data_IF_178410308777
#
_entry.id   IF_178410308777
#
_cell.length_a   1.000
_cell.length_b   1.000
_cell.length_c   1.000
_cell.angle_alpha   90.00
_cell.angle_beta   90.00
_cell.angle_gamma   90.00
#
_symmetry.space_group_name_H-M   'P 1'
#
loop_
_entity.id
_entity.type
_entity.pdbx_description
1 polymer ?
#
# COMPACT_ATOMS: atom_id res chain seq x y z
N UNK A 1 1.27 -17.85 -7.74
CA UNK A 1 1.32 -17.50 -6.18
C UNK A 1 2.15 -16.45 -6.09
N UNK A 2 3.55 -16.69 -6.09
CA UNK A 2 4.53 -15.48 -5.74
C UNK A 2 4.07 -14.01 -5.95
N UNK A 3 3.84 -13.84 -8.01
CA UNK A 3 3.78 -13.00 -8.67
C UNK A 3 2.59 -12.07 -7.96
N UNK A 4 1.16 -12.60 -7.69
CA UNK A 4 0.15 -11.88 -7.60
C UNK A 4 0.07 -11.42 -6.04
N UNK A 5 0.88 -12.09 -4.90
CA UNK A 5 1.37 -11.73 -3.63
C UNK A 5 2.62 -10.55 -3.84
N UNK A 6 3.31 -10.55 -5.02
CA UNK A 6 4.19 -9.28 -4.28
C UNK A 6 3.25 -8.26 -5.89
N UNK A 7 2.56 -8.57 -6.32
CA UNK A 7 1.88 -7.37 -6.96
C UNK A 7 1.10 -6.75 -6.04
N UNK A 8 0.01 -7.54 -5.52
CA UNK A 8 -0.89 -7.19 -3.92
C UNK A 8 0.26 -6.22 -3.15
N UNK A 9 1.09 -6.68 -2.30
CA UNK A 9 2.05 -6.23 -1.41
C UNK A 9 2.53 -4.91 -2.11
N UNK A 10 2.89 -4.66 -3.65
CA UNK A 10 3.87 -4.11 -3.76
C UNK A 10 2.66 -2.54 -3.87
N UNK A 11 1.53 -2.76 -4.76
CA UNK A 11 0.17 -1.72 -4.73
C UNK A 11 0.24 -0.94 -3.18
N UNK A 12 -0.51 -1.78 -2.14
CA UNK A 12 -0.58 -1.54 -0.31
C UNK A 12 0.59 -0.73 -0.14
N UNK A 13 1.91 -1.31 -0.65
CA UNK A 13 3.01 0.17 0.12
C UNK A 13 3.61 1.08 -0.67
N UNK A 14 3.17 0.97 -2.10
CA UNK A 14 3.26 1.91 -2.75
C UNK A 14 2.33 3.11 -2.57
N UNK A 15 1.37 2.85 -2.22
CA UNK A 15 -0.03 3.83 -2.53
C UNK A 15 -0.24 4.19 -0.80
N UNK A 16 -0.10 3.34 0.16
CA UNK A 16 0.42 3.83 1.61
C UNK A 16 1.60 4.91 1.90
N UNK A 17 2.58 4.57 0.95
CA UNK A 17 3.56 5.42 1.06
C UNK A 17 3.54 6.37 0.66
N UNK A 18 3.17 6.86 -0.67
CA UNK A 18 2.55 7.61 -0.90
C UNK A 18 1.65 8.83 -0.28
N UNK A 19 0.32 7.93 0.09
CA UNK A 19 -0.39 8.67 1.15
C UNK A 19 -0.10 9.19 2.64
N UNK A 20 0.65 8.48 3.13
CA UNK A 20 1.40 8.95 4.42
C UNK A 20 2.75 10.21 3.89
N UNK A 21 3.21 9.65 3.16
CA UNK A 21 3.95 10.59 2.85
C UNK A 21 3.28 12.14 2.86
N UNK A 22 2.23 12.26 2.04
CA UNK A 22 1.34 13.90 1.41
C UNK A 22 0.63 13.99 2.94
N UNK A 23 0.38 13.41 3.15
CA UNK A 23 -0.64 13.67 4.98
C UNK A 23 -0.09 13.45 5.89
N UNK A 24 0.47 12.65 6.32
CA UNK A 24 0.85 11.85 7.68
C UNK A 24 0.02 10.80 8.03
N UNK A 25 0.76 10.09 8.95
CA UNK A 25 -0.25 8.97 9.44
C UNK A 25 -1.64 9.38 10.14
N UNK A 26 -1.30 10.15 11.51
CA UNK A 26 -2.34 10.35 11.97
C UNK A 26 -2.60 11.85 12.26
N UNK A 27 -3.78 12.10 12.38
CA UNK A 27 -4.35 13.75 12.45
C UNK A 27 -4.87 13.99 13.16
N UNK A 28 -4.43 15.24 14.23
CA UNK A 28 -5.40 15.72 15.29
C UNK A 28 -5.50 17.25 14.60
N UNK A 29 -7.35 16.95 14.97
CA UNK A 29 -8.24 18.27 14.27
C UNK A 29 -9.59 17.94 15.41
N UNK A 30 -10.21 19.69 14.94
CA UNK A 30 -11.14 19.52 15.90
C UNK A 30 -12.43 18.85 16.05
N UNK A 31 -12.81 18.18 16.65
CA UNK A 31 -14.35 17.40 17.11
C UNK A 31 -15.31 17.45 15.65
N UNK A 32 -15.53 18.99 15.77
CA UNK A 32 -16.05 19.12 15.21
C UNK A 32 -16.06 19.53 13.79
N UNK A 33 -15.09 18.84 13.14
CA UNK A 33 -14.23 19.46 11.96
C UNK A 33 -14.78 18.00 11.23
N UNK A 34 -15.63 17.87 10.19
CA UNK A 34 -16.30 16.83 9.20
C UNK A 34 -15.40 16.66 8.47
N UNK A 35 -14.19 17.46 7.52
CA UNK A 35 -13.66 17.10 6.24
C UNK A 35 -11.81 17.83 6.87
N UNK A 36 -10.51 17.23 6.37
CA UNK A 36 -9.55 18.49 6.65
C UNK A 36 -9.83 19.96 6.18
N UNK A 37 -10.36 20.00 4.52
CA UNK A 37 -10.95 21.40 5.05
C UNK A 37 -11.76 22.05 5.07
N UNK A 38 -12.46 21.42 5.79
CA UNK A 38 -13.91 22.20 6.65
C UNK A 38 -13.19 22.54 8.62
N UNK A 39 -11.60 23.50 8.32
CA UNK A 39 -11.42 23.75 9.18
C UNK A 39 -11.67 24.58 10.36
N UNK A 40 -12.07 24.73 11.62
CA UNK A 40 -12.12 25.72 12.28
C UNK A 40 -10.23 25.99 13.50
N UNK A 41 -10.23 27.27 13.60
CA UNK A 41 -9.32 27.68 14.24
C UNK A 41 -8.84 26.89 15.58
N UNK A 42 -8.00 26.54 15.43
CA UNK A 42 -7.37 25.62 16.79
C UNK A 42 -6.03 26.79 17.34
N UNK A 43 -5.86 26.96 18.64
CA UNK A 43 -4.84 27.96 19.26
C UNK A 43 -3.36 26.66 19.17
N UNK A 44 -2.26 27.17 18.63
CA UNK A 44 -1.61 25.96 18.37
C UNK A 44 -0.89 25.99 20.05
N UNK A 45 -0.84 24.25 20.22
CA UNK A 45 0.24 24.18 21.34
C UNK A 45 1.55 23.40 21.51
N UNK A 46 2.22 24.06 21.46
CA UNK A 46 3.42 23.66 21.38
C UNK A 46 4.14 22.56 22.89
N UNK A 47 3.41 22.57 23.69
CA UNK A 47 3.52 21.42 24.32
C UNK A 47 3.11 19.90 24.39
N UNK A 48 1.61 20.34 23.39
CA UNK A 48 0.93 18.74 23.15
C UNK A 48 2.05 18.67 21.91
N UNK A 49 2.84 19.29 21.11
CA UNK A 49 3.73 18.96 19.60
C UNK A 49 4.80 17.70 20.53
N UNK A 50 5.18 18.64 21.31
CA UNK A 50 6.38 18.10 22.04
C UNK A 50 6.28 16.87 22.95
N UNK A 51 5.07 16.41 23.70
CA UNK A 51 4.46 15.44 24.15
C UNK A 51 4.24 13.89 22.68
N UNK A 52 4.28 14.62 21.75
CA UNK A 52 3.64 13.72 20.92
C UNK A 52 4.79 13.27 20.18
N UNK A 53 6.11 13.93 19.82
CA UNK A 53 7.30 13.77 19.31
C UNK A 53 8.10 12.78 20.00
N UNK A 54 7.44 12.51 21.67
CA UNK A 54 8.55 12.14 22.67
C UNK A 54 7.95 10.48 22.36
N UNK A 55 6.92 9.97 21.50
CA UNK A 55 6.49 8.97 21.47
C UNK A 55 7.63 8.29 20.59
N UNK A 56 7.53 6.64 21.05
CA UNK A 56 8.93 5.85 20.59
C UNK A 56 8.78 5.97 18.83
N UNK A 57 7.62 5.63 18.35
CA UNK A 57 7.44 5.47 16.90
C UNK A 57 7.73 6.50 16.10
N UNK A 58 6.84 8.12 16.48
CA UNK A 58 6.87 9.40 16.16
C UNK A 58 7.98 9.87 15.26
N UNK A 59 7.72 9.99 14.39
CA UNK A 59 9.23 10.59 13.37
C UNK A 59 8.64 11.85 13.34
N UNK A 60 7.98 12.97 13.19
CA UNK A 60 7.58 14.21 13.43
C UNK A 60 6.13 14.82 13.79
N UNK A 61 5.98 16.05 13.77
CA UNK A 61 4.61 16.54 13.96
C UNK A 61 4.86 17.99 13.90
N UNK A 62 3.74 18.34 12.35
CA UNK A 62 3.60 19.10 11.78
C UNK A 62 2.40 20.09 11.76
N UNK A 63 2.19 21.32 12.59
CA UNK A 63 0.58 22.17 12.58
C UNK A 63 0.80 22.10 11.00
N UNK A 64 -0.79 22.09 10.42
CA UNK A 64 -1.19 22.17 9.20
C UNK A 64 -1.94 23.85 8.94
N UNK A 65 -2.29 24.47 8.05
CA UNK A 65 -3.27 24.97 7.78
C UNK A 65 -4.18 24.80 6.66
N UNK A 66 -5.18 24.36 6.37
CA UNK A 66 -6.22 24.19 5.00
C UNK A 66 -7.09 25.17 4.57
N UNK A 67 -7.13 25.79 3.69
CA UNK A 67 -7.83 26.81 3.19
C UNK A 67 -8.52 26.17 1.66
N UNK A 68 -9.75 26.09 1.21
CA UNK A 68 -10.38 26.06 0.36
C UNK A 68 -10.78 27.24 -0.93
N UNK A 69 -10.51 27.12 -2.11
CA UNK A 69 -10.50 28.40 -3.37
C UNK A 69 -10.91 27.62 -4.86
N UNK A 70 -10.80 28.57 -5.45
CA UNK A 70 -11.02 28.38 -6.48
C UNK A 70 -9.48 28.56 -7.52
N UNK A 71 -8.64 28.32 -7.73
CA UNK A 71 -8.03 28.56 -8.69
C UNK A 71 -8.56 28.50 -10.23
N UNK A 72 -7.89 29.95 -11.27
CA UNK A 72 -8.16 30.25 -12.50
C UNK A 72 -7.23 30.33 -13.39
N UNK A 73 -7.01 30.39 -14.46
CA UNK A 73 -6.14 30.78 -15.63
C UNK A 73 -6.39 30.73 -16.85
N UNK A 74 -6.49 31.60 -17.49
CA UNK A 74 -6.98 32.14 -18.93
C UNK A 74 -8.29 31.37 -19.12
N UNK A 75 -9.41 31.48 -18.17
CA UNK A 75 -10.52 31.20 -18.43
C UNK A 75 -10.62 29.71 -17.92
N UNK A 76 -9.95 28.80 -17.55
CA UNK A 76 -9.79 27.38 -16.53
C UNK A 76 -9.84 27.56 -15.19
N UNK A 77 -11.00 26.97 -14.72
CA UNK A 77 -11.27 27.22 -13.45
C UNK A 77 -10.74 25.34 -12.39
N UNK A 78 -9.92 25.57 -11.56
CA UNK A 78 -10.48 24.14 -11.04
C UNK A 78 -10.53 24.76 -9.19
N UNK A 79 -11.06 23.58 -8.59
CA UNK A 79 -11.45 23.52 -7.34
C UNK A 79 -10.44 23.36 -6.20
N UNK A 80 -9.63 23.96 -5.74
CA UNK A 80 -8.43 23.61 -4.82
C UNK A 80 -8.43 23.79 -3.46
N UNK A 81 -8.14 22.83 -2.33
CA UNK A 81 -7.67 23.01 -0.78
C UNK A 81 -6.27 23.65 -0.82
N UNK A 82 -5.71 24.20 -0.28
CA UNK A 82 -4.35 24.68 -0.31
C UNK A 82 -4.20 24.23 1.12
N UNK A 83 -2.87 23.16 0.97
CA UNK A 83 -2.29 22.18 2.20
C UNK A 83 -1.27 23.72 2.83
N UNK A 84 -1.40 24.38 3.52
CA UNK A 84 -0.52 24.96 4.06
C UNK A 84 0.68 24.80 5.31
N UNK A 85 1.93 24.84 5.18
CA UNK A 85 3.24 24.25 6.05
C UNK A 85 4.19 25.15 6.29
N UNK A 86 4.79 24.85 7.52
CA UNK A 86 5.49 26.03 8.20
C UNK A 86 6.73 25.72 8.30
N UNK A 87 7.18 24.60 7.81
CA UNK A 87 8.82 23.89 7.75
C UNK A 87 9.13 23.00 6.06
N UNK A 88 10.86 23.16 5.94
CA UNK A 88 10.93 22.48 5.05
C UNK A 88 11.16 21.18 5.29
N UNK A 89 10.79 20.86 6.57
CA UNK A 89 10.96 18.86 7.08
C UNK A 89 9.76 18.63 6.12
N UNK A 90 8.63 19.42 6.41
CA UNK A 90 7.03 18.68 6.08
C UNK A 90 7.40 19.11 4.73
N UNK A 91 8.21 19.69 3.90
CA UNK A 91 8.28 19.81 2.72
C UNK A 91 9.34 18.59 1.94
N UNK A 92 9.85 18.01 2.77
CA UNK A 92 10.93 16.74 2.53
C UNK A 92 10.09 15.66 1.91
N UNK A 93 8.89 15.26 2.43
CA UNK A 93 8.32 14.23 2.00
C UNK A 93 8.11 14.28 0.75
N UNK A 94 7.59 15.23 0.06
CA UNK A 94 6.75 15.71 -1.13
C UNK A 94 8.03 15.83 -2.48
N UNK A 95 9.43 15.82 -1.66
CA UNK A 95 10.55 16.34 -2.71
C UNK A 95 10.52 15.20 -3.70
N UNK A 96 10.59 14.21 -3.34
CA UNK A 96 10.71 12.89 -4.76
C UNK A 96 9.24 12.84 -5.51
N UNK A 97 8.62 14.18 -5.55
CA UNK A 97 7.01 13.93 -6.25
C UNK A 97 7.13 15.24 -6.97
N UNK A 98 8.32 16.43 -6.95
CA UNK A 98 8.41 17.43 -7.79
C UNK A 98 8.62 16.96 -9.26
N UNK A 99 8.45 17.78 -10.06
CA UNK A 99 8.63 17.68 -11.52
C UNK A 99 10.03 18.26 -11.52
N UNK A 100 10.48 19.22 -11.04
CA UNK A 100 11.93 20.12 -11.04
C UNK A 100 12.56 20.05 -9.59
N UNK A 101 13.84 19.21 -9.59
CA UNK A 101 14.20 19.43 -8.16
C UNK A 101 14.77 20.67 -7.89
N UNK A 102 14.45 21.98 -7.99
CA UNK A 102 14.79 23.13 -7.47
C UNK A 102 13.88 23.57 -6.76
N UNK A 103 13.16 23.54 -5.68
CA UNK A 103 12.80 23.84 -4.72
C UNK A 103 13.21 25.17 -3.10
N UNK A 104 12.60 26.40 -3.75
CA UNK A 104 13.19 27.09 -2.56
C UNK A 104 12.39 27.23 -1.25
N UNK A 105 13.95 27.51 -0.07
CA UNK A 105 13.30 27.16 1.24
C UNK A 105 12.11 27.49 1.30
N UNK A 106 11.23 27.33 2.48
CA UNK A 106 9.87 27.95 2.67
C UNK A 106 10.61 29.46 3.51
N UNK A 107 11.54 29.63 4.14
CA UNK A 107 12.35 30.99 3.96
C UNK A 107 12.06 31.66 3.35
N UNK A 108 12.44 31.65 2.07
CA UNK A 108 12.11 32.59 0.94
C UNK A 108 10.88 33.87 0.66
N UNK A 109 10.91 34.18 -0.07
CA UNK A 109 10.17 35.46 0.34
C UNK A 109 8.81 35.09 -0.81
N UNK A 110 9.43 34.18 -2.16
CA UNK A 110 8.85 33.99 -2.81
C UNK A 110 7.76 32.82 -2.34
N UNK A 111 7.54 32.55 -1.15
CA UNK A 111 6.36 31.56 -0.57
C UNK A 111 5.22 32.25 0.08
N UNK A 112 5.06 33.81 -0.35
CA UNK A 112 4.36 34.79 0.59
C UNK A 112 3.28 34.84 -0.61
N UNK A 113 3.56 34.46 -2.00
CA UNK A 113 2.19 34.10 -2.95
C UNK A 113 2.25 32.85 -4.12
N UNK A 114 3.61 32.22 -3.46
CA UNK A 114 4.30 30.83 -3.98
C UNK A 114 3.47 29.87 -3.76
N UNK A 115 2.94 28.83 -5.04
CA UNK A 115 2.45 27.59 -4.55
C UNK A 115 2.86 26.80 -5.57
N UNK A 116 3.17 25.37 -4.92
CA UNK A 116 3.31 24.21 -5.63
C UNK A 116 1.50 23.24 -5.96
N UNK A 117 1.46 23.29 -7.59
CA UNK A 117 0.16 22.59 -7.67
C UNK A 117 0.20 21.23 -8.87
N UNK A 118 -0.48 20.43 -7.95
CA UNK A 118 -0.34 18.78 -8.82
C UNK A 118 -0.20 19.29 -10.64
N UNK A 119 0.48 18.46 -11.18
CA UNK A 119 0.64 17.66 -12.97
C UNK A 119 -0.94 17.87 -13.50
N UNK A 120 -1.92 17.29 -12.46
CA UNK A 120 -3.16 17.57 -12.84
C UNK A 120 -4.19 18.78 -12.81
N UNK A 121 -3.72 19.34 -12.02
CA UNK A 121 -4.61 20.96 -12.15
C UNK A 121 -3.61 21.70 -12.91
N UNK A 122 -2.09 21.27 -13.09
CA UNK A 122 -1.49 22.23 -13.76
C UNK A 122 -1.87 21.91 -15.66
N UNK A 123 -2.37 20.43 -15.81
CA UNK A 123 -3.07 20.47 -16.94
C UNK A 123 -4.88 21.16 -17.23
N UNK A 124 -5.54 20.72 -16.43
CA UNK A 124 -6.18 21.11 -15.86
C UNK A 124 -6.45 22.48 -16.26
N UNK A 125 -5.66 23.54 -15.65
CA UNK A 125 -5.58 25.49 -15.92
C UNK A 125 -4.54 25.53 -17.06
N UNK A 126 -3.89 24.49 -17.81
CA UNK A 126 -3.36 24.62 -18.85
C UNK A 126 -2.00 25.93 -18.36
N UNK A 127 -1.70 25.61 -16.99
CA UNK A 127 -0.42 26.47 -16.65
C UNK A 127 0.59 25.74 -16.62
N UNK A 128 1.79 26.21 -16.17
CA UNK A 128 3.01 25.96 -16.17
C UNK A 128 3.91 26.70 -15.09
N UNK A 129 5.16 26.27 -15.02
CA UNK A 129 6.03 27.02 -13.92
C UNK A 129 6.30 28.22 -13.61
N UNK A 130 6.15 29.22 -12.43
CA UNK A 130 6.62 30.47 -13.07
C UNK A 130 4.99 31.26 -13.34
N UNK A 131 4.02 30.34 -13.66
CA UNK A 131 3.15 31.27 -14.53
C UNK A 131 1.99 31.72 -12.75
N UNK A 132 0.99 32.55 -13.24
CA UNK A 132 0.46 33.74 -12.16
C UNK A 132 -1.26 33.00 -12.16
N UNK A 133 -1.59 32.23 -11.22
CA UNK A 133 -2.44 32.18 -11.05
C UNK A 133 -3.77 32.87 -10.23
N UNK A 134 -4.96 32.72 -10.37
CA UNK A 134 -6.15 33.69 -10.02
C UNK A 134 -6.75 33.06 -8.89
N UNK A 135 -6.42 33.22 -7.45
CA UNK A 135 -7.21 32.33 -6.54
C UNK A 135 -8.03 33.32 -5.78
N UNK A 136 -9.50 32.49 -6.12
CA UNK A 136 -11.12 32.99 -5.20
C UNK A 136 -11.67 31.95 -4.20
N UNK A 137 -11.31 32.64 -3.31
CA UNK A 137 -11.89 32.31 -1.95
C UNK A 137 -12.69 32.94 -1.19
N UNK A 138 -13.76 32.44 -0.66
CA UNK A 138 -14.59 32.90 0.40
C UNK A 138 -14.09 33.48 1.54
N UNK A 139 -13.95 34.54 2.38
CA UNK A 139 -13.90 35.20 3.36
C UNK A 139 -14.97 34.80 4.36
N UNK A 140 -14.22 34.92 5.52
CA UNK A 140 -15.24 34.88 6.77
C UNK A 140 -16.50 35.22 7.01
N UNK A 141 -16.76 36.35 6.10
CA UNK A 141 -17.68 37.42 6.00
C UNK A 141 -18.43 37.04 4.67
N UNK A 142 -18.17 35.65 3.96
CA UNK A 142 -19.01 35.04 2.96
C UNK A 142 -18.47 36.51 1.22
N UNK A 143 -17.57 36.88 1.54
CA UNK A 143 -17.58 37.94 0.40
C UNK A 143 -16.34 37.60 -0.48
N UNK A 144 -16.59 37.45 -1.63
CA UNK A 144 -15.36 36.79 -2.27
C UNK A 144 -14.51 37.96 -2.67
N UNK A 145 -13.09 37.21 -2.38
CA UNK A 145 -11.84 37.98 -2.70
C UNK A 145 -11.09 36.60 -3.39
N UNK A 146 -10.18 38.48 -4.04
CA UNK A 146 -8.97 37.71 -4.95
C UNK A 146 -7.96 37.85 -4.18
N UNK A 147 -6.57 36.18 -4.78
CA UNK A 147 -5.04 36.71 -4.69
C UNK A 147 -4.41 36.04 -6.14
N UNK A 148 -3.65 36.65 -6.23
CA UNK A 148 -2.66 36.15 -7.32
C UNK A 148 -1.91 35.65 -6.59
N UNK A 149 -1.56 34.35 -7.16
CA UNK A 149 -0.48 33.05 -6.90
C UNK A 149 0.38 32.88 -8.07
N UNK A 150 1.54 32.15 -7.49
CA UNK A 150 2.79 31.99 -8.61
C UNK A 150 3.11 30.50 -8.42
N UNK A 151 3.22 29.67 -9.31
CA UNK A 151 3.59 28.56 -9.79
C UNK A 151 5.45 28.51 -9.42
N UNK A 152 5.57 27.98 -8.14
CA UNK A 152 7.41 27.59 -8.30
C UNK A 152 7.49 26.43 -8.17
N UNK A 153 6.60 25.13 -8.42
CA UNK A 153 7.15 24.20 -9.15
C UNK A 153 5.82 23.00 -8.87
N UNK A 154 5.74 22.30 -10.24
CA UNK A 154 4.56 21.15 -10.05
C UNK A 154 4.87 19.77 -9.41
N UNK A 155 4.17 19.20 -8.60
CA UNK A 155 4.09 17.41 -8.29
C UNK A 155 3.22 16.80 -8.82
N UNK A 156 4.05 15.46 -8.57
CA UNK A 156 3.06 14.20 -8.91
C UNK A 156 3.29 13.53 -8.57
N UNK A 157 2.28 13.01 -7.12
CA UNK A 157 2.40 12.01 -6.32
C UNK A 157 1.66 10.54 -7.25
N UNK A 158 1.06 10.93 -7.82
CA UNK A 158 0.35 9.92 -8.82
C UNK A 158 -0.77 9.30 -8.05
N UNK A 159 -1.45 10.14 -7.22
CA UNK A 159 -2.43 9.70 -6.31
C UNK A 159 -3.81 10.58 -6.54
N UNK A 160 -4.65 9.95 -7.79
CA UNK A 160 -5.58 11.25 -8.53
C UNK A 160 -6.68 11.91 -7.31
N UNK A 161 -7.13 11.11 -6.13
CA UNK A 161 -7.54 11.87 -5.13
C UNK A 161 -6.28 13.03 -4.45
N UNK A 162 -5.43 13.18 -4.44
CA UNK A 162 -4.72 13.49 -3.94
C UNK A 162 -4.33 14.94 -4.89
N UNK A 163 -3.99 14.28 -6.19
CA UNK A 163 -3.66 15.58 -7.09
C UNK A 163 -4.45 16.06 -8.22
N UNK A 164 -5.84 15.88 -7.56
CA UNK A 164 -6.95 16.52 -8.38
C UNK A 164 -7.62 17.23 -7.04
N UNK A 165 -7.32 17.74 -5.60
CA UNK A 165 -7.78 18.15 -4.82
C UNK A 165 -6.80 19.38 -4.10
N UNK A 166 -5.50 19.11 -4.26
CA UNK A 166 -4.59 19.57 -3.26
C UNK A 166 -3.83 20.55 -4.00
N UNK A 167 -3.21 21.49 -3.22
CA UNK A 167 -1.90 22.25 -3.57
C UNK A 167 -1.66 23.20 -2.30
N UNK A 168 0.05 22.91 -2.35
CA UNK A 168 1.01 23.34 -1.36
C UNK A 168 1.18 24.77 -1.25
N UNK A 169 1.42 24.94 0.27
CA UNK A 169 1.65 26.71 0.19
C UNK A 169 2.45 26.94 1.35
N UNK A 170 2.73 27.99 2.00
CA UNK A 170 3.15 28.48 3.21
C UNK A 170 1.95 28.73 4.00
N UNK A 171 1.66 27.88 5.39
CA UNK A 171 0.62 28.16 6.01
C UNK A 171 0.27 29.76 6.20
N UNK A 172 1.54 30.82 6.50
CA UNK A 172 0.94 32.25 5.76
C UNK A 172 0.58 32.94 5.25
N UNK A 173 0.43 32.11 4.20
CA UNK A 173 -0.83 32.11 3.13
C UNK A 173 -2.44 31.84 3.60
N UNK A 174 -2.19 30.37 3.93
CA UNK A 174 -3.51 29.90 4.20
C UNK A 174 -4.10 30.66 5.17
N UNK A 175 -3.23 31.11 5.94
CA UNK A 175 -3.83 31.83 7.61
C UNK A 175 -4.69 33.11 6.93
N UNK A 176 -3.78 33.98 6.26
CA UNK A 176 -3.68 35.45 5.67
C UNK A 176 -5.53 35.32 5.12
N UNK A 177 -5.79 34.26 4.26
CA UNK A 177 -7.02 33.52 3.39
C UNK A 177 -7.90 33.84 4.53
N UNK A 178 -8.02 32.52 5.20
CA UNK A 178 -8.81 32.71 6.62
C UNK A 178 -8.86 33.84 7.69
N UNK A 179 -8.03 34.58 7.38
CA UNK A 179 -8.14 35.62 8.13
C UNK A 179 -7.52 35.32 9.94
N UNK A 180 -6.91 34.37 9.42
CA UNK A 180 -6.42 33.81 11.02
C UNK A 180 -5.39 34.26 11.71
N UNK A 181 -5.20 34.33 12.90
CA UNK A 181 -3.67 34.82 13.67
C UNK A 181 -2.43 33.72 13.35
N UNK A 182 -1.37 33.99 13.55
CA UNK A 182 0.06 33.54 13.57
C UNK A 182 -0.09 31.67 14.23
N UNK A 183 -0.84 32.09 15.34
CA UNK A 183 -1.10 30.52 16.17
C UNK A 183 -2.17 29.95 15.76
N UNK A 184 -3.02 30.23 14.85
CA UNK A 184 -4.27 29.31 14.11
C UNK A 184 -3.83 28.37 13.51
N UNK A 185 -4.36 26.96 13.78
CA UNK A 185 -4.00 25.83 12.71
C UNK A 185 -4.98 25.40 12.30
N UNK A 186 -5.38 24.53 11.43
CA UNK A 186 -6.56 23.14 10.96
C UNK A 186 -6.20 22.09 11.98
N UNK A 187 -5.04 21.53 12.27
CA UNK A 187 -4.83 20.87 12.95
C UNK A 187 -3.50 20.24 13.12
N UNK A 188 -3.23 19.00 13.38
CA UNK A 188 -1.80 18.36 13.25
C UNK A 188 -1.80 17.37 12.46
N UNK A 189 -0.49 17.29 12.12
CA UNK A 189 -0.23 15.91 11.17
C UNK A 189 0.98 15.44 11.80
N UNK A 190 0.50 14.07 12.32
CA UNK A 190 1.68 13.65 12.83
C UNK A 190 2.03 12.10 11.59
N UNK A 191 3.69 12.32 11.48
CA UNK A 191 4.32 10.98 10.83
C UNK A 191 5.05 9.95 11.73
N UNK A 192 4.99 8.72 11.16
CA UNK A 192 5.44 7.96 12.06
C UNK A 192 6.77 7.27 11.23
N UNK A 193 7.61 6.61 11.79
CA UNK A 193 8.63 6.57 11.67
C UNK A 193 8.54 5.45 10.60
N UNK A 194 9.27 5.40 8.97
CA UNK A 194 8.89 3.81 7.90
C UNK A 194 8.55 2.96 7.98
N UNK A 195 10.05 2.21 9.59
CA UNK A 195 9.56 1.01 10.14
C UNK A 195 9.10 0.74 10.65
N UNK A 196 8.36 1.48 11.11
CA UNK A 196 7.33 1.67 12.19
C UNK A 196 5.66 0.74 11.48
N UNK A 197 5.94 0.83 10.18
CA UNK A 197 4.09 0.68 9.13
C UNK A 197 4.57 -0.08 8.38
N UNK A 198 5.51 -0.35 8.17
CA UNK A 198 5.54 -1.67 6.83
C UNK A 198 6.17 -2.55 7.81
N UNK A 199 5.08 -3.09 8.13
CA UNK A 199 4.86 -4.93 8.89
C UNK A 199 5.06 -5.43 7.86
N UNK A 200 5.85 -6.62 7.50
CA UNK A 200 5.40 -7.89 6.94
C UNK A 200 4.13 -8.55 6.53
N UNK A 201 3.86 -8.62 5.78
CA UNK A 201 2.14 -9.27 5.53
C UNK A 201 2.01 -10.56 6.26
N UNK A 202 3.56 -11.29 6.33
CA UNK A 202 3.43 -12.49 7.34
C UNK A 202 3.30 -12.42 8.51
N UNK A 203 3.40 -11.25 8.93
CA UNK A 203 3.35 -11.33 10.54
C UNK A 203 1.81 -10.58 10.76
N UNK A 204 1.03 -10.14 9.91
CA UNK A 204 -0.60 -9.99 9.66
C UNK A 204 -1.11 -11.08 10.02
N UNK A 205 -0.79 -12.42 8.70
CA UNK A 205 -1.00 -13.77 8.94
C UNK A 205 -0.93 -14.38 9.94
N UNK A 206 0.46 -14.45 10.69
CA UNK A 206 0.38 -15.42 11.59
C UNK A 206 0.22 -14.68 12.76
N UNK A 207 -0.42 -13.14 13.00
CA UNK A 207 -1.32 -12.71 14.25
C UNK A 207 -2.42 -13.23 13.85
N UNK A 208 -3.25 -13.20 12.48
CA UNK A 208 -4.35 -13.43 12.78
C UNK A 208 -4.55 -14.84 12.84
N UNK A 209 -4.08 -16.08 12.47
CA UNK A 209 -3.85 -17.75 13.04
C UNK A 209 -3.52 -17.50 14.16
N UNK A 210 -2.82 -17.09 15.05
CA UNK A 210 -2.60 -17.38 16.12
C UNK A 210 -3.45 -16.56 17.08
N UNK A 211 -4.37 -15.75 16.32
CA UNK A 211 -5.72 -15.12 17.40
C UNK A 211 -5.11 -13.91 17.85
N UNK A 212 -3.95 -13.59 17.57
CA UNK A 212 -3.54 -12.28 18.31
C UNK A 212 -4.66 -11.13 17.84
N UNK A 213 -4.47 -10.21 18.22
CA UNK A 213 -5.65 -9.09 17.40
C UNK A 213 -4.21 -8.51 16.88
N UNK A 214 -4.47 -8.32 16.12
CA UNK A 214 -4.08 -7.57 14.22
C UNK A 214 -3.26 -6.20 15.06
N UNK A 215 -1.99 -5.94 15.95
CA UNK A 215 -1.30 -5.26 16.30
C UNK A 215 -1.12 -4.25 15.16
N UNK A 216 -2.17 -3.68 14.34
CA UNK A 216 -1.39 -2.83 13.07
C UNK A 216 -0.70 -1.50 13.99
N UNK A 217 0.39 -1.55 14.02
CA UNK A 217 1.42 -0.15 14.18
C UNK A 217 0.93 0.89 14.62
N UNK A 218 0.25 1.26 13.41
CA UNK A 218 -0.52 2.47 13.11
C UNK A 218 -1.71 2.26 14.33
N UNK A 219 -2.14 1.51 14.73
CA UNK A 219 -3.26 1.24 16.08
C UNK A 219 -1.99 1.73 17.60
N UNK A 220 -1.20 1.10 17.45
CA UNK A 220 -0.41 1.15 18.50
C UNK A 220 0.04 2.78 18.68
N UNK A 221 0.51 3.25 17.87
CA UNK A 221 1.00 4.90 17.74
C UNK A 221 -0.64 5.42 17.96
N UNK A 222 -1.40 4.92 17.42
CA UNK A 222 -2.58 5.85 17.79
C UNK A 222 -3.23 5.65 19.38
N UNK A 223 -2.60 4.62 19.95
CA UNK A 223 -3.02 4.43 21.60
C UNK A 223 -2.25 4.77 22.12
N UNK A 224 -0.74 5.13 21.65
CA UNK A 224 0.56 5.92 22.57
C UNK A 224 0.04 7.65 22.71
N UNK A 225 -0.05 8.08 21.95
CA UNK A 225 -0.64 9.44 21.45
C UNK A 225 -2.39 9.85 21.92
N UNK A 226 -3.09 9.13 21.65
CA UNK A 226 -4.45 9.67 21.97
C UNK A 226 -4.66 10.00 23.45
N UNK A 227 -3.85 9.77 24.43
CA UNK A 227 -4.02 9.55 26.07
C UNK A 227 -3.53 11.57 26.00
N UNK A 228 -2.40 11.81 25.18
CA UNK A 228 -1.70 13.43 25.03
C UNK A 228 -2.77 13.83 24.34
N UNK A 229 -3.86 13.61 23.20
CA UNK A 229 -4.93 14.32 23.05
C UNK A 229 -5.97 14.98 23.40
N UNK A 230 -5.91 16.27 23.97
CA UNK A 230 -7.12 16.57 24.56
C UNK A 230 -8.45 16.58 24.15
N UNK A 231 -9.25 16.29 25.13
CA UNK A 231 -11.23 15.57 24.88
C UNK A 231 -12.02 16.64 23.68
N UNK A 232 -10.92 17.69 23.54
CA UNK A 232 -11.74 19.19 22.31
C UNK A 232 -11.36 18.59 21.03
N UNK A 233 -10.01 17.62 21.29
CA UNK A 233 -9.85 17.30 19.68
C UNK A 233 -9.93 15.79 19.34
N UNK A 234 -9.80 15.51 18.37
CA UNK A 234 -10.12 14.55 17.58
C UNK A 234 -8.85 13.82 16.87
N UNK A 235 -8.32 12.39 17.18
CA UNK A 235 -7.33 11.74 17.00
C UNK A 235 -7.66 10.90 15.75
N UNK A 236 -6.99 10.82 14.37
CA UNK A 236 -7.84 10.44 13.68
C UNK A 236 -6.38 9.81 12.37
N UNK A 237 -7.09 8.17 12.41
CA UNK A 237 -6.10 7.60 11.39
C UNK A 237 -6.30 8.12 10.13
N UNK A 238 -5.55 8.20 8.82
CA UNK A 238 -5.39 8.09 7.78
C UNK A 238 -6.31 7.45 6.76
N UNK A 239 -6.44 5.98 8.06
CA UNK A 239 -7.81 5.34 7.03
C UNK A 239 -9.22 6.21 7.60
N UNK A 240 -9.16 6.35 8.78
CA UNK A 240 -10.58 7.27 8.50
C UNK A 240 -10.70 8.57 7.82
N UNK A 241 -9.76 9.30 7.68
CA UNK A 241 -9.49 10.02 6.92
C UNK A 241 -9.99 9.94 5.12
N UNK A 242 -9.54 8.81 5.03
CA UNK A 242 -9.77 8.26 3.27
C UNK A 242 -10.24 6.78 3.33
N UNK A 243 -10.83 6.63 3.69
CA UNK A 243 -11.84 5.06 3.74
C UNK A 243 -12.07 4.47 2.35
N UNK A 244 -12.17 5.42 1.75
CA UNK A 244 -12.54 4.52 0.44
C UNK A 244 -11.29 4.19 -0.67
N UNK A 245 -10.07 4.94 -0.38
CA UNK A 245 -9.07 4.53 -0.82
C UNK A 245 -8.09 3.05 0.07
N UNK A 246 -8.45 3.41 0.95
CA UNK A 246 -7.83 1.92 2.23
C UNK A 246 -8.98 0.71 1.87
N UNK A 247 -10.15 1.00 2.03
CA UNK A 247 -11.49 -0.19 1.83
C UNK A 247 -11.00 -0.34 0.56
N UNK A 248 -10.58 0.10 -0.64
CA UNK A 248 -10.53 -0.46 -1.56
C UNK A 248 -8.94 -1.31 -1.41
N UNK A 249 -7.97 -1.20 -1.09
CA UNK A 249 -6.98 -1.37 -0.11
C UNK A 249 -6.96 -2.93 0.22
N UNK A 250 -8.10 -2.96 1.49
CA UNK A 250 -8.56 -3.75 2.20
C UNK A 250 -8.97 -5.07 1.04
N UNK A 251 -9.63 -4.57 0.15
CA UNK A 251 -10.36 -5.33 -0.72
C UNK A 251 -9.73 -6.13 -1.42
N UNK A 252 -8.32 -5.57 -2.06
CA UNK A 252 -7.02 -6.50 -2.92
C UNK A 252 -6.74 -7.51 -2.46
N UNK A 253 -6.96 -7.69 -0.99
CA UNK A 253 -6.40 -8.53 0.22
C UNK A 253 -7.36 -9.70 -0.22
N UNK A 254 -8.37 -9.67 -0.17
CA UNK A 254 -9.42 -10.72 -0.07
C UNK A 254 -9.28 -11.30 -1.55
N UNK A 255 -9.36 -10.38 -2.54
CA UNK A 255 -9.11 -10.99 -4.09
C UNK A 255 -8.14 -11.66 -4.45
N UNK A 256 -6.58 -11.28 -3.91
CA UNK A 256 -5.30 -11.97 -2.82
C UNK A 256 -6.28 -13.93 -3.01
N UNK A 257 -6.33 -13.20 -1.51
CA UNK A 257 -6.72 -15.15 -0.88
C UNK A 257 -7.84 -15.90 -1.48
N UNK A 258 -8.63 -15.38 -2.56
CA UNK A 258 -9.37 -16.12 -3.59
C UNK A 258 -8.70 -16.00 -4.60
N UNK A 259 -7.72 -15.58 -4.62
CA UNK A 259 -6.95 -16.24 -6.31
C UNK A 259 -6.22 -16.93 -5.61
N UNK A 260 -4.96 -17.36 -4.82
CA UNK A 260 -4.45 -18.02 -4.47
C UNK A 260 -5.19 -20.04 -3.90
N UNK A 261 -6.23 -19.19 -3.02
CA UNK A 261 -7.28 -20.59 -2.73
C UNK A 261 -7.37 -21.36 -4.23
N UNK A 262 -8.00 -20.40 -4.97
CA UNK A 262 -8.20 -20.95 -6.63
C UNK A 262 -7.07 -22.11 -7.22
N UNK A 263 -5.60 -21.48 -7.39
CA UNK A 263 -4.65 -21.72 -7.59
C UNK A 263 -4.31 -22.66 -6.89
N UNK A 264 -4.18 -22.94 -5.39
CA UNK A 264 -4.08 -24.45 -4.71
C UNK A 264 -4.97 -25.56 -5.17
N UNK A 265 -6.28 -25.34 -5.56
CA UNK A 265 -7.06 -26.10 -5.69
C UNK A 265 -6.95 -26.35 -7.02
N UNK A 266 -6.36 -25.95 -7.52
CA UNK A 266 -6.06 -26.24 -9.58
C UNK A 266 -4.98 -27.11 -9.23
N UNK A 267 -3.93 -26.27 -9.02
CA UNK A 267 -2.80 -27.09 -8.06
C UNK A 267 -2.96 -28.84 -7.86
N UNK A 268 -3.96 -29.24 -6.74
CA UNK A 268 -4.11 -30.02 -6.20
C UNK A 268 -4.70 -30.83 -6.92
N UNK A 269 -5.38 -30.71 -8.06
CA UNK A 269 -6.31 -31.64 -8.99
C UNK A 269 -5.37 -31.83 -9.77
N UNK A 270 -4.41 -31.08 -10.31
CA UNK A 270 -3.39 -31.34 -11.46
C UNK A 270 -2.05 -32.40 -11.19
N UNK A 271 -1.71 -32.12 -9.95
CA UNK A 271 -1.17 -33.01 -8.90
C UNK A 271 -2.11 -34.39 -8.56
N UNK A 272 -2.81 -34.62 -8.26
CA UNK A 272 -3.23 -35.68 -8.29
C UNK A 272 -3.79 -36.44 -9.50
N UNK A 273 -4.12 -36.22 -10.18
CA UNK A 273 -4.20 -36.23 -11.91
C UNK A 273 -2.61 -36.78 -12.46
N UNK A 274 -1.59 -36.01 -12.59
CA UNK A 274 -0.23 -36.44 -12.38
C UNK A 274 0.53 -38.17 -11.65
N UNK A 275 -0.11 -37.80 -10.76
CA UNK A 275 0.06 -38.61 -9.91
C UNK A 275 -0.51 -40.28 -10.12
N UNK A 276 -2.07 -40.09 -10.12
CA UNK A 276 -2.40 -41.42 -10.52
C UNK A 276 -1.94 -41.68 -12.34
N UNK A 277 -1.34 -40.86 -13.28
CA UNK A 277 -1.03 -41.25 -14.41
C UNK A 277 0.42 -41.93 -13.93
N UNK A 278 1.21 -41.54 -12.91
CA UNK A 278 2.86 -41.98 -13.32
C UNK A 278 2.40 -43.41 -12.23
N UNK A 279 1.35 -43.57 -11.87
CA UNK A 279 1.13 -44.66 -10.72
C UNK A 279 0.85 -46.11 -11.89
N UNK A 280 -0.36 -45.49 -12.92
CA UNK A 280 -0.83 -46.49 -13.48
C UNK A 280 0.52 -46.62 -14.62
N UNK A 281 1.45 -45.95 -15.35
CA UNK A 281 2.94 -46.52 -16.02
C UNK A 281 3.05 -46.97 -15.06
N UNK A 282 3.10 -47.08 -14.21
CA UNK A 282 4.11 -48.26 -13.43
C UNK A 282 3.50 -49.10 -12.87
N UNK A 283 2.04 -49.88 -12.88
CA UNK A 283 1.67 -50.61 -12.49
C UNK A 283 2.11 -52.17 -12.25
N UNK A 284 3.05 -52.42 -13.55
CA UNK A 284 3.50 -53.60 -13.55
C UNK A 284 4.95 -53.83 -12.81
N UNK A 285 5.72 -52.58 -12.63
CA UNK A 285 6.57 -52.43 -11.25
C UNK A 285 5.90 -53.07 -9.89
N UNK A 286 5.09 -52.21 -9.60
CA UNK A 286 4.00 -52.41 -8.67
C UNK A 286 3.61 -54.05 -8.22
N UNK A 287 3.25 -54.15 -9.15
CA UNK A 287 2.85 -55.62 -8.86
C UNK A 287 3.80 -56.74 -9.05
N UNK A 288 4.76 -56.46 -9.15
CA UNK A 288 6.09 -56.96 -9.24
C UNK A 288 7.28 -57.28 -8.02
N UNK A 289 7.05 -55.91 -7.65
CA UNK A 289 7.51 -55.69 -6.24
C UNK A 289 7.00 -56.45 -4.90
N UNK A 290 5.81 -56.56 -5.28
CA UNK A 290 4.46 -56.92 -4.26
C UNK A 290 4.60 -58.32 -4.30
N UNK A 291 4.37 -58.85 -5.68
CA UNK A 291 4.76 -60.34 -5.96
C UNK A 291 6.14 -60.63 -5.15
N UNK A 292 6.89 -59.88 -4.91
CA UNK A 292 8.47 -60.42 -4.02
C UNK A 292 8.48 -59.69 -2.92
N UNK A 293 7.31 -59.88 -1.99
CA UNK A 293 7.06 -59.24 -0.51
C UNK A 293 7.28 -58.43 -0.46
N UNK A 294 7.53 -57.08 -1.05
CA UNK A 294 7.39 -55.56 -0.81
C UNK A 294 6.68 -55.33 0.29
N UNK A 295 6.92 -54.76 0.88
CA UNK A 295 6.04 -53.81 2.15
C UNK A 295 5.17 -53.12 1.88
N UNK A 296 4.10 -52.47 1.91
CA UNK A 296 3.25 -51.45 1.17
C UNK A 296 3.87 -50.01 1.80
N UNK A 297 4.38 -49.74 2.84
CA UNK A 297 4.94 -48.46 2.99
C UNK A 297 6.23 -48.41 2.35
N UNK A 298 7.05 -49.15 1.31
CA UNK A 298 8.36 -49.05 0.83
C UNK A 298 8.00 -48.64 -0.32
N UNK A 299 6.50 -49.20 -1.25
CA UNK A 299 6.40 -48.72 -2.04
C UNK A 299 5.67 -47.17 -2.43
N UNK A 300 5.20 -47.03 -1.01
CA UNK A 300 4.24 -45.75 -0.80
C UNK A 300 5.35 -44.66 -0.94
N UNK A 301 6.69 -45.07 -0.31
CA UNK A 301 7.36 -44.20 -0.16
C UNK A 301 8.25 -43.62 -1.62
N UNK A 302 8.47 -44.73 -2.39
CA UNK A 302 9.03 -44.71 -3.36
C UNK A 302 8.70 -43.58 -4.22
N UNK A 303 7.11 -43.67 -4.14
CA UNK A 303 6.32 -42.74 -5.04
C UNK A 303 5.99 -41.47 -4.33
N UNK A 304 6.13 -41.10 -3.01
CA UNK A 304 5.97 -39.96 -2.42
C UNK A 304 7.35 -39.07 -2.46
N UNK A 305 8.50 -39.67 -2.56
CA UNK A 305 9.73 -39.03 -3.05
C UNK A 305 9.90 -38.79 -4.21
N UNK A 306 8.92 -39.99 -5.13
CA UNK A 306 9.20 -39.16 -6.65
C UNK A 306 8.50 -37.82 -6.71
N UNK A 307 7.25 -37.77 -6.25
CA UNK A 307 6.39 -36.85 -6.17
C UNK A 307 6.56 -35.63 -5.75
N UNK A 308 7.32 -35.50 -4.26
CA UNK A 308 8.06 -34.51 -3.82
C UNK A 308 9.28 -34.07 -4.89
N UNK A 309 9.83 -35.06 -5.34
CA UNK A 309 11.21 -34.08 -6.64
C UNK A 309 10.91 -33.44 -7.48
N UNK A 310 9.22 -33.75 -8.09
CA UNK A 310 8.37 -33.45 -8.87
C UNK A 310 8.12 -32.04 -8.52
N UNK A 311 7.70 -31.95 -7.63
CA UNK A 311 7.35 -30.47 -6.89
C UNK A 311 8.40 -29.78 -6.61
N UNK A 312 9.63 -30.20 -5.88
CA UNK A 312 10.63 -29.53 -5.86
C UNK A 312 11.27 -29.01 -7.20
N UNK A 313 11.13 -29.32 -8.56
CA UNK A 313 11.90 -28.91 -9.58
C UNK A 313 10.82 -28.16 -10.24
N UNK A 314 9.58 -28.41 -9.73
CA UNK A 314 8.58 -27.17 -10.52
C UNK A 314 8.22 -25.66 -9.68
N UNK A 315 9.16 -26.16 -8.61
CA UNK A 315 8.97 -24.82 -7.78
C UNK A 315 10.04 -23.94 -7.85
N UNK A 316 11.47 -24.67 -8.09
CA UNK A 316 12.95 -23.87 -8.68
C UNK A 316 12.23 -23.34 -10.02
N UNK A 317 11.80 -23.85 -10.92
CA UNK A 317 11.20 -23.51 -12.34
C UNK A 317 10.57 -22.38 -12.00
N UNK A 318 8.94 -22.50 -11.34
CA UNK A 318 8.02 -21.38 -11.40
C UNK A 318 8.52 -20.09 -10.33
N UNK A 319 9.70 -20.51 -9.32
CA UNK A 319 10.37 -19.28 -8.78
C UNK A 319 11.37 -18.50 -10.08
N UNK A 320 11.91 -19.18 -10.64
CA UNK A 320 12.81 -18.35 -11.37
C UNK A 320 12.21 -17.69 -12.62
N UNK A 321 11.28 -18.05 -12.77
CA UNK A 321 10.06 -17.33 -13.97
C UNK A 321 9.71 -15.93 -12.98
N UNK A 322 9.15 -16.72 -12.26
CA UNK A 322 7.94 -15.28 -11.41
C UNK A 322 8.95 -14.54 -10.62
N UNK A 323 10.23 -14.76 -10.69
CA UNK A 323 11.23 -13.66 -9.50
C UNK A 323 11.76 -12.81 -10.87
N UNK A 324 11.94 -13.45 -11.71
CA UNK A 324 12.58 -12.96 -13.50
C UNK A 324 11.62 -12.01 -14.15
N UNK A 325 10.68 -12.49 -13.76
CA UNK A 325 9.20 -11.37 -14.58
C UNK A 325 8.80 -10.28 -13.46
N UNK A 326 9.36 -10.56 -12.22
CA UNK A 326 8.98 -9.53 -11.45
C UNK A 326 10.35 -8.62 -11.09
N UNK A 327 11.59 -9.10 -11.23
CA UNK A 327 12.65 -8.19 -11.25
C UNK A 327 12.22 -7.68 -12.75
N UNK A 328 12.19 -7.81 -13.67
CA UNK A 328 11.89 -6.77 -15.01
C UNK A 328 10.66 -6.08 -15.39
N UNK A 329 9.82 -6.49 -14.24
CA UNK A 329 8.82 -4.88 -14.24
C UNK A 329 9.11 -4.19 -13.47
N UNK A 330 9.97 -4.47 -12.30
CA UNK A 330 10.45 -3.29 -11.28
C UNK A 330 11.58 -2.84 -11.94
N UNK A 331 12.36 -3.18 -13.23
CA UNK A 331 13.41 -2.71 -13.80
C UNK A 331 12.91 -1.45 -14.69
N UNK A 332 12.34 -2.21 -15.87
CA UNK A 332 11.50 -1.41 -17.19
C UNK A 332 9.89 -0.98 -16.92
N UNK A 333 9.38 -1.31 -15.83
CA UNK A 333 7.83 -1.21 -15.56
C UNK A 333 6.95 -0.75 -17.03
N UNK A 334 7.28 -2.14 -17.85
CA UNK A 334 6.06 -2.69 -18.33
C UNK A 334 5.07 -2.58 -18.66
N UNK A 335 4.12 -2.98 -17.45
CA UNK A 335 3.01 -3.11 -17.31
C UNK A 335 2.56 -1.72 -16.95
N UNK A 336 2.37 -0.60 -17.67
CA UNK A 336 1.47 0.69 -16.94
C UNK A 336 -0.06 0.53 -16.98
N UNK A 337 -0.52 1.48 -16.14
CA UNK A 337 -1.58 0.99 -15.29
C UNK A 337 -2.17 2.84 -15.25
N UNK A 338 -3.44 2.53 -15.77
CA UNK A 338 -4.19 3.97 -16.02
C UNK A 338 -3.96 4.40 -14.14
N UNK A 339 -3.73 5.49 -13.77
CA UNK A 339 -3.60 6.52 -12.51
C UNK A 339 -4.67 6.64 -11.89
N UNK A 340 -5.84 7.05 -12.73
CA UNK A 340 -6.65 7.19 -12.16
C UNK A 340 -7.94 6.42 -11.75
N UNK A 341 -7.85 4.78 -12.06
CA UNK A 341 -7.98 3.95 -11.53
C UNK A 341 -7.10 3.05 -10.57
N UNK A 342 -6.24 2.93 -10.44
CA UNK A 342 -5.14 2.31 -10.08
C UNK A 342 -4.02 3.15 -8.93
N UNK A 343 -4.56 4.18 -9.15
CA UNK A 343 -3.26 4.98 -8.13
C UNK A 343 -1.98 5.37 -8.20
N UNK A 344 -1.99 4.51 -9.47
CA UNK A 344 -0.34 4.28 -10.00
C UNK A 344 -0.20 4.13 -11.16
N UNK A 345 0.56 4.61 -11.88
CA UNK A 345 1.06 4.87 -13.77
C UNK A 345 1.90 3.25 -14.01
N UNK A 346 2.67 2.69 -12.81
CA UNK A 346 2.93 1.36 -13.25
C UNK A 346 2.59 0.02 -12.01
N UNK A 347 2.50 -0.95 -12.57
CA UNK A 347 2.48 -2.04 -11.66
C UNK A 347 3.59 -2.27 -10.48
N UNK A 348 3.16 -1.72 -9.31
CA UNK A 348 4.45 -1.67 -8.25
C UNK A 348 4.67 -3.83 -8.61
N UNK A 349 5.89 -4.05 -7.58
CA UNK A 349 6.16 -5.05 -7.48
C UNK A 349 7.30 -5.17 -6.37
N UNK A 350 6.80 -5.91 -4.97
CA UNK A 350 7.16 -5.64 -3.68
C UNK A 350 7.58 -7.36 -3.46
N UNK A 351 9.09 -7.37 -3.47
CA UNK A 351 9.70 -8.93 -3.31
C UNK A 351 10.12 -8.91 -1.92
N UNK A 352 9.36 -9.78 -0.96
CA UNK A 352 10.20 -10.04 0.46
C UNK A 352 10.59 -11.39 0.39
N UNK A 353 11.52 -11.40 0.75
CA UNK A 353 12.48 -12.87 1.02
C UNK A 353 12.02 -13.67 1.84
N UNK A 354 11.34 -13.19 3.09
CA UNK A 354 10.73 -14.00 4.05
C UNK A 354 9.33 -14.59 3.62
N UNK A 355 8.58 -13.77 3.23
CA UNK A 355 7.18 -14.30 2.44
C UNK A 355 7.32 -15.16 1.17
N UNK A 356 7.86 -15.23 0.46
CA UNK A 356 8.81 -16.11 -0.70
C UNK A 356 9.05 -17.41 -0.28
N UNK A 357 9.68 -17.33 0.85
CA UNK A 357 9.89 -18.47 1.59
C UNK A 357 9.19 -19.29 2.23
N UNK A 358 8.05 -18.64 3.13
CA UNK A 358 6.95 -19.02 3.48
C UNK A 358 5.99 -19.87 2.37
N UNK A 359 5.79 -19.35 1.49
CA UNK A 359 4.86 -19.84 0.49
C UNK A 359 5.48 -20.81 -0.20
N UNK A 360 6.49 -21.12 -0.38
CA UNK A 360 7.58 -22.51 -0.74
C UNK A 360 7.59 -23.30 0.16
N UNK A 361 7.47 -23.23 1.49
CA UNK A 361 7.70 -24.28 2.41
C UNK A 361 5.96 -24.84 2.67
N UNK A 362 5.12 -23.62 2.92
CA UNK A 362 3.06 -23.93 2.30
C UNK A 362 3.29 -25.00 1.06
N UNK A 363 3.35 -24.58 0.24
CA UNK A 363 3.77 -25.26 -1.67
C UNK A 363 4.24 -26.73 -0.99
N UNK A 364 4.96 -26.82 -0.32
CA UNK A 364 5.67 -28.46 -0.39
C UNK A 364 5.18 -28.74 0.85
N UNK A 365 4.38 -28.32 1.87
CA UNK A 365 3.66 -29.36 2.42
C UNK A 365 2.49 -29.44 2.03
N UNK A 366 2.03 -28.85 1.59
CA UNK A 366 0.38 -29.16 0.90
C UNK A 366 0.55 -29.70 -0.39
N UNK A 367 1.23 -29.59 -1.07
CA UNK A 367 1.91 -30.93 -1.86
C UNK A 367 1.98 -31.95 -1.70
N UNK A 368 2.67 -32.27 -0.44
CA UNK A 368 2.91 -33.53 0.37
C UNK A 368 1.58 -33.52 0.89
N UNK A 369 0.66 -33.44 1.11
CA UNK A 369 -0.46 -34.03 2.11
C UNK A 369 -1.23 -33.96 0.63
N UNK A 370 -1.22 -33.48 -0.44
CA UNK A 370 -2.25 -33.61 -1.42
C UNK A 370 -1.85 -35.27 -2.17
N UNK A 371 -0.06 -35.37 -2.15
CA UNK A 371 0.22 -36.81 -2.78
C UNK A 371 0.18 -37.96 -1.66
N UNK A 372 -0.77 -37.50 -0.62
CA UNK A 372 -0.73 -38.87 0.08
C UNK A 372 -2.89 -39.33 -0.22
N UNK A 373 -3.63 -38.71 -0.98
CA UNK A 373 -4.62 -38.92 -1.63
C UNK A 373 -4.60 -40.06 -2.52
N UNK A 374 -4.01 -39.84 -3.90
CA UNK A 374 -3.93 -41.28 -4.71
C UNK A 374 -2.67 -42.26 -4.35
N UNK A 375 -1.87 -42.11 -3.38
CA UNK A 375 -1.03 -43.10 -2.39
C UNK A 375 -2.14 -43.97 -2.01
N UNK A 376 -3.28 -43.71 -1.53
CA UNK A 376 -3.83 -44.98 -1.04
C UNK A 376 -4.33 -45.67 -2.10
N UNK A 377 -4.81 -45.30 -3.30
CA UNK A 377 -5.29 -45.99 -4.50
C UNK A 377 -3.91 -47.25 -4.84
N UNK A 378 -2.65 -46.92 -4.64
CA UNK A 378 -1.50 -47.79 -4.84
C UNK A 378 -2.32 -48.98 -3.93
N UNK A 379 -3.02 -49.26 -3.14
CA UNK A 379 -3.32 -50.45 -2.22
C UNK A 379 -4.39 -51.38 -2.57
N UNK A 380 -4.89 -50.58 -3.84
CA UNK A 380 -5.85 -51.51 -4.30
C UNK A 380 -5.80 -51.91 -5.67
N UNK A 381 -4.02 -52.05 -6.24
CA UNK A 381 -3.79 -52.55 -7.45
C UNK A 381 -3.72 -54.23 -6.59
N UNK A 382 -4.31 -55.41 -7.53
CA UNK A 382 -3.93 -56.57 -7.04
C UNK A 382 -2.70 -56.97 -8.03
N UNK A 383 -1.82 -57.61 -7.53
CA UNK A 383 -0.40 -58.38 -8.03
C UNK A 383 -1.06 -59.34 -9.65
N UNK A 384 -2.35 -60.00 -9.17
CA UNK A 384 -2.76 -61.11 -10.57
C UNK A 384 -3.03 -60.25 -11.91
N UNK A 385 -4.12 -59.15 -11.46
CA UNK A 385 -4.33 -57.90 -12.52
C UNK A 385 -3.25 -57.10 -13.23
N UNK A 386 -2.58 -57.08 -12.23
CA UNK A 386 -1.28 -55.95 -13.13
C UNK A 386 -0.67 -57.03 -13.79
N UNK A 387 -0.35 -58.11 -13.93
CA UNK A 387 0.61 -59.54 -14.42
C UNK A 387 -0.19 -59.78 -15.42
N UNK A 388 -1.88 -59.77 -15.80
CA UNK A 388 -2.26 -60.13 -16.61
C UNK A 388 -2.72 -59.35 -18.13
N UNK A 389 -1.91 -58.14 -17.79
CA UNK A 389 -2.50 -57.32 -18.97
C UNK A 389 -1.28 -57.31 -20.11
N UNK A 390 -1.74 -57.97 -20.90
CA UNK A 390 -1.05 -57.63 -22.21
C UNK A 390 -1.52 -56.88 -22.74
#
# INVERSE_FOLDING_TARGET
MLIATSLVSGFQQEIAHKAFGFFGHLHVTEVAARNLTEASPLEQNNTMIHQISQVEDVDAVFPVVYSAGILGHEGFEDGIALRGVDSDDALSYIKDYLLEDDLPSLNDTSWEQGILISKISAERLNASIGDTLLFRFSSSKGIIRYRSLHILNIYNTGLYEIDEKFALCKSSLSRSILEWSDQQISGYEIFLNPGAILQPKYLAYLNTLLGSAEVDELSKAYKAVDPIVPPNLNLQTMKDIKPGMFNWLSMMNTNEIVILLLMLIVAAINMVTAMLCLILDRTRMIGLLKALGSPRKLTRRIFLWKGLYIVCLGIILGNSIGLGLAYTQMHWGWITLPEKAYYVSTAPISIDIIWILLINTFSIVWSSLVLLLPLNLVHRIEPVRALKFE
#
